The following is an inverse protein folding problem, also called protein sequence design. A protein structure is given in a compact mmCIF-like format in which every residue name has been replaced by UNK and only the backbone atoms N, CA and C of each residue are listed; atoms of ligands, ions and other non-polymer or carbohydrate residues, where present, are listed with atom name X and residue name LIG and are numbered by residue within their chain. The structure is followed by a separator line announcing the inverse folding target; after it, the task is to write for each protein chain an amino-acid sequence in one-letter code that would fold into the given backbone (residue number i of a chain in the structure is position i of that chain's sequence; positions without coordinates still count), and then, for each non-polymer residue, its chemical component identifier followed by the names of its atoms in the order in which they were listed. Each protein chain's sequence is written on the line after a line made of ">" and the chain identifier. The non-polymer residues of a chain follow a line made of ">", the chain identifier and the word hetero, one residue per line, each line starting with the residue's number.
data_IF_297979991450
#
_entry.id   IF_297979991450
#
_cell.length_a   1.000
_cell.length_b   1.000
_cell.length_c   1.000
_cell.angle_alpha   90.00
_cell.angle_beta   90.00
_cell.angle_gamma   90.00
#
_symmetry.space_group_name_H-M   'P 1'
#
loop_
_entity.id
_entity.type
_entity.pdbx_description
1 polymer ?
#
# COMPACT_ATOMS: atom_id res chain seq x y z
N UNK A 1 6.88 -43.62 -27.25
CA UNK A 1 7.33 -42.57 -26.12
C UNK A 1 6.61 -41.00 -26.64
N UNK A 2 5.46 -41.01 -25.82
CA UNK A 2 4.80 -39.61 -26.62
C UNK A 2 5.51 -38.36 -25.53
N UNK A 3 5.30 -37.13 -25.72
CA UNK A 3 6.29 -36.10 -25.87
C UNK A 3 4.67 -35.25 -25.63
N UNK A 4 4.28 -34.84 -24.74
CA UNK A 4 2.85 -34.05 -24.43
C UNK A 4 3.55 -32.71 -24.13
N UNK A 5 3.39 -31.56 -24.53
CA UNK A 5 3.50 -29.68 -24.97
C UNK A 5 2.91 -29.10 -24.37
N UNK A 6 2.31 -28.69 -23.32
CA UNK A 6 1.22 -27.56 -23.32
C UNK A 6 1.22 -25.84 -22.78
N UNK A 7 0.62 -25.43 -23.30
CA UNK A 7 0.80 -23.79 -23.07
C UNK A 7 -0.77 -23.70 -22.12
N UNK A 8 -0.46 -23.35 -21.08
CA UNK A 8 -1.69 -22.25 -20.30
C UNK A 8 -1.54 -21.13 -19.62
N UNK A 9 -2.57 -20.78 -19.66
CA UNK A 9 -2.72 -19.24 -19.05
C UNK A 9 -3.42 -19.53 -17.46
N UNK A 10 -2.95 -19.30 -16.69
CA UNK A 10 -4.07 -18.88 -15.06
C UNK A 10 -3.83 -17.32 -14.69
N UNK A 11 -5.27 -17.25 -14.60
CA UNK A 11 -5.81 -15.66 -14.25
C UNK A 11 -6.04 -15.52 -12.67
N UNK A 12 -5.79 -15.31 -11.58
CA UNK A 12 -6.81 -14.95 -10.60
C UNK A 12 -6.42 -12.84 -10.02
N UNK A 13 -7.90 -12.43 -10.13
CA UNK A 13 -7.90 -11.33 -9.79
C UNK A 13 -8.68 -11.02 -8.70
N UNK A 14 -8.35 -9.86 -8.20
CA UNK A 14 -9.14 -9.28 -7.14
C UNK A 14 -10.00 -8.32 -7.49
N UNK A 15 -10.95 -7.80 -6.28
CA UNK A 15 -11.40 -6.62 -6.44
C UNK A 15 -11.72 -6.44 -4.68
N UNK A 16 -11.29 -5.49 -3.95
CA UNK A 16 -11.81 -5.39 -2.52
C UNK A 16 -12.25 -3.88 -2.17
N UNK A 17 -12.78 -3.60 -1.56
CA UNK A 17 -13.81 -2.28 -1.20
C UNK A 17 -13.79 -2.19 0.06
N UNK A 18 -13.31 -1.66 1.19
CA UNK A 18 -13.72 -1.10 2.52
C UNK A 18 -14.23 0.18 2.28
N UNK A 19 -15.31 0.30 2.89
CA UNK A 19 -16.27 1.79 3.39
C UNK A 19 -16.42 1.67 4.61
N UNK A 20 -15.71 2.86 5.16
CA UNK A 20 -16.40 3.00 6.78
C UNK A 20 -16.60 4.98 6.73
N UNK A 21 -17.92 4.78 7.69
CA UNK A 21 -18.19 6.16 7.92
C UNK A 21 -18.62 6.15 9.21
N UNK A 22 -18.47 7.31 10.24
CA UNK A 22 -18.81 7.04 11.58
C UNK A 22 -18.20 8.40 11.93
N UNK A 23 -18.44 8.82 13.25
CA UNK A 23 -18.22 9.39 14.41
C UNK A 23 -17.29 9.18 15.35
N UNK A 24 -16.37 9.98 15.39
CA UNK A 24 -15.54 9.70 16.94
C UNK A 24 -14.62 11.06 17.42
N UNK A 25 -15.16 10.54 19.06
CA UNK A 25 -15.09 11.34 20.14
C UNK A 25 -13.17 11.50 20.75
N UNK A 26 -12.52 10.65 20.22
CA UNK A 26 -11.44 10.07 21.48
C UNK A 26 -9.92 10.23 19.81
N UNK A 27 -9.97 9.91 18.78
CA UNK A 27 -8.96 9.89 17.76
C UNK A 27 -8.76 10.17 16.37
N UNK A 28 -7.58 10.47 16.36
CA UNK A 28 -7.61 11.47 14.73
C UNK A 28 -6.45 11.28 13.90
N UNK A 29 -7.02 11.06 12.56
CA UNK A 29 -5.57 11.32 11.61
C UNK A 29 -4.00 11.61 11.75
N UNK A 30 -4.34 12.88 12.78
CA UNK A 30 -3.20 14.32 12.96
C UNK A 30 -2.86 13.60 13.97
N UNK A 31 -3.33 12.92 15.64
CA UNK A 31 -2.02 12.44 16.51
C UNK A 31 -1.63 11.35 16.92
N UNK A 32 -1.58 10.64 15.43
CA UNK A 32 0.35 9.66 15.46
C UNK A 32 0.49 10.47 14.74
N UNK A 33 1.04 11.44 13.79
CA UNK A 33 1.60 12.40 13.14
C UNK A 33 2.35 13.38 14.22
N UNK A 34 1.48 13.92 14.96
CA UNK A 34 1.88 14.21 15.77
C UNK A 34 2.36 14.23 16.68
N UNK A 35 2.07 12.91 17.53
CA UNK A 35 3.34 12.30 18.12
C UNK A 35 5.00 11.87 17.73
N UNK A 36 4.61 11.29 16.35
CA UNK A 36 5.92 10.68 15.28
C UNK A 36 6.76 12.19 15.61
N UNK A 37 6.02 13.49 15.20
CA UNK A 37 6.84 15.19 14.91
C UNK A 37 7.34 15.57 16.49
N UNK A 38 6.84 14.81 17.48
CA UNK A 38 7.16 15.32 19.05
C UNK A 38 8.25 14.63 19.31
N UNK A 39 7.84 12.91 18.92
CA UNK A 39 9.35 12.16 19.25
C UNK A 39 10.82 12.40 18.51
N UNK A 40 10.28 13.21 16.95
CA UNK A 40 11.91 13.37 16.95
C UNK A 40 12.88 14.36 17.04
N UNK A 41 12.07 15.11 17.65
CA UNK A 41 13.01 16.74 18.62
C UNK A 41 13.63 17.54 17.75
N UNK A 42 13.00 17.49 16.45
CA UNK A 42 13.24 18.25 14.81
C UNK A 42 12.43 19.76 15.43
N UNK A 43 13.01 20.78 14.44
CA UNK A 43 12.14 21.95 14.31
C UNK A 43 10.75 21.62 13.14
N UNK A 44 10.04 22.47 12.72
CA UNK A 44 9.34 22.10 11.62
C UNK A 44 10.31 21.91 10.43
N UNK A 45 11.15 22.78 9.85
CA UNK A 45 12.18 22.65 8.66
C UNK A 45 13.14 22.12 9.37
N UNK A 46 13.71 21.48 9.98
CA UNK A 46 14.36 20.50 10.05
C UNK A 46 13.60 19.29 10.20
N UNK A 47 12.26 18.76 10.18
CA UNK A 47 11.02 17.49 10.17
C UNK A 47 10.87 17.42 8.52
N UNK A 48 10.66 18.92 7.59
CA UNK A 48 10.04 18.73 6.23
C UNK A 48 11.62 18.24 5.39
N UNK A 49 12.65 18.42 6.11
CA UNK A 49 13.90 17.97 5.11
C UNK A 49 14.91 16.88 5.66
N UNK A 50 14.51 16.76 6.70
CA UNK A 50 14.76 14.94 7.30
C UNK A 50 14.36 14.11 6.42
N UNK A 51 14.92 12.93 6.30
CA UNK A 51 14.36 11.42 5.95
C UNK A 51 13.79 10.42 7.08
N UNK A 52 14.05 10.87 7.91
CA UNK A 52 13.49 10.24 9.43
C UNK A 52 11.96 10.71 9.96
N UNK A 53 11.67 11.40 9.20
CA UNK A 53 10.56 11.27 9.28
C UNK A 53 9.44 11.42 8.20
N UNK A 54 7.92 10.57 8.62
CA UNK A 54 7.40 10.07 7.82
C UNK A 54 6.72 11.15 6.31
N UNK A 55 6.37 10.88 5.48
CA UNK A 55 5.77 11.68 4.29
C UNK A 55 5.12 12.29 4.78
N UNK A 56 3.37 11.25 5.55
CA UNK A 56 2.19 11.84 5.66
C UNK A 56 3.01 13.22 6.96
N UNK A 57 3.41 12.94 7.43
CA UNK A 57 3.66 13.85 8.61
C UNK A 57 4.40 14.98 8.32
N UNK A 58 5.42 14.81 6.93
CA UNK A 58 5.61 15.97 6.69
C UNK A 58 4.52 17.08 5.82
N UNK A 59 3.67 15.96 5.12
CA UNK A 59 2.22 17.16 4.64
C UNK A 59 1.72 17.51 5.42
N UNK A 60 1.17 16.92 6.98
CA UNK A 60 0.30 17.36 7.82
C UNK A 60 1.28 18.27 8.36
N UNK A 61 2.60 19.04 8.59
CA UNK A 61 3.29 20.25 9.05
C UNK A 61 3.35 21.21 7.68
N UNK A 62 3.38 20.37 6.40
CA UNK A 62 2.93 21.80 5.43
C UNK A 62 1.65 22.14 5.30
N UNK A 63 0.56 21.53 6.12
CA UNK A 63 -0.55 21.98 5.44
C UNK A 63 -0.89 22.50 6.94
N UNK A 64 -0.09 22.89 8.12
CA UNK A 64 -0.43 23.13 9.06
C UNK A 64 -1.39 22.52 10.34
N UNK A 65 -1.41 21.08 9.98
CA UNK A 65 -2.78 20.04 10.18
C UNK A 65 -2.11 19.58 11.90
N UNK A 66 -0.69 19.15 11.42
CA UNK A 66 -0.17 19.67 12.49
C UNK A 66 1.36 20.74 12.87
N UNK A 67 1.19 20.93 14.10
CA UNK A 67 1.97 22.49 14.00
C UNK A 67 2.72 22.35 15.85
N UNK A 68 2.67 23.79 16.20
CA UNK A 68 3.39 23.90 17.11
C UNK A 68 2.82 25.11 18.02
N UNK A 69 2.43 25.27 18.86
CA UNK A 69 1.64 26.32 19.62
C UNK A 69 2.29 26.25 21.09
N UNK A 70 2.34 27.68 21.52
CA UNK A 70 2.60 27.85 22.84
C UNK A 70 1.32 27.73 23.91
N UNK A 71 1.29 26.70 24.85
CA UNK A 71 0.68 26.54 25.55
C UNK A 71 1.15 26.61 27.15
N UNK A 72 0.44 27.55 27.91
CA UNK A 72 0.99 28.01 29.36
C UNK A 72 2.05 28.23 29.21
N UNK A 73 2.75 28.91 28.31
CA UNK A 73 4.13 29.17 28.18
C UNK A 73 5.41 28.19 27.83
N UNK A 74 4.34 27.10 27.40
CA UNK A 74 5.52 26.06 27.05
C UNK A 74 5.05 25.34 25.38
N UNK A 75 6.11 25.22 24.63
CA UNK A 75 6.07 25.04 23.00
C UNK A 75 5.44 23.33 22.66
N UNK A 76 4.47 23.44 22.85
CA UNK A 76 4.12 21.89 22.65
C UNK A 76 3.41 21.88 20.86
N UNK A 77 3.35 20.42 20.49
CA UNK A 77 3.37 19.94 18.90
C UNK A 77 1.46 19.69 19.53
N UNK A 78 0.97 20.31 18.50
CA UNK A 78 -0.61 20.43 18.54
C UNK A 78 -0.83 19.63 17.03
N UNK A 79 -2.21 18.64 17.11
CA UNK A 79 -2.97 18.36 16.34
C UNK A 79 -3.95 19.01 16.08
N UNK A 80 -3.91 19.56 14.54
CA UNK A 80 -5.48 20.85 14.78
C UNK A 80 -6.96 19.66 14.80
N UNK A 81 -6.90 18.33 14.20
CA UNK A 81 -7.95 17.61 13.98
C UNK A 81 -8.34 17.38 15.00
N UNK A 82 -7.84 17.34 16.20
CA UNK A 82 -7.83 17.36 17.81
C UNK A 82 -8.91 18.44 18.37
N UNK A 83 -9.42 19.39 17.98
CA UNK A 83 -9.59 20.67 18.42
C UNK A 83 -10.89 20.76 18.71
N UNK A 84 -11.89 19.73 17.55
CA UNK A 84 -12.81 19.59 17.81
C UNK A 84 -13.54 18.12 18.93
N UNK A 85 -14.60 18.37 19.92
CA UNK A 85 -14.74 17.49 20.04
C UNK A 85 -15.06 16.35 19.75
N UNK A 86 -15.78 16.33 18.53
CA UNK A 86 -16.16 15.32 17.61
C UNK A 86 -16.05 15.50 16.20
N UNK A 87 -15.40 14.65 15.84
CA UNK A 87 -15.44 14.02 14.43
C UNK A 87 -16.73 13.65 13.51
N UNK A 88 -16.88 13.72 12.36
CA UNK A 88 -16.92 12.82 11.19
C UNK A 88 -15.62 12.34 10.40
N UNK A 89 -15.56 11.04 10.63
CA UNK A 89 -14.28 9.90 10.03
C UNK A 89 -14.69 9.45 8.15
N UNK A 90 -14.71 9.44 7.05
CA UNK A 90 -14.62 8.90 5.87
C UNK A 90 -13.40 8.10 5.68
N UNK A 91 -13.54 7.01 5.70
CA UNK A 91 -12.61 6.07 5.08
C UNK A 91 -12.88 4.87 3.71
N UNK A 92 -12.61 5.39 2.97
CA UNK A 92 -12.89 4.56 1.50
C UNK A 92 -11.33 4.17 0.78
N UNK A 93 -11.08 3.00 0.98
CA UNK A 93 -9.61 2.20 0.07
C UNK A 93 -10.30 0.92 -0.84
N UNK A 94 -9.72 1.19 -1.72
CA UNK A 94 -10.54 0.30 -2.66
C UNK A 94 -9.32 0.11 -3.93
N UNK A 95 -8.83 -1.68 -3.51
CA UNK A 95 -7.79 -2.13 -3.96
C UNK A 95 -8.28 -3.23 -5.18
N UNK A 96 -7.59 -3.22 -6.02
CA UNK A 96 -7.76 -4.45 -7.52
C UNK A 96 -6.33 -4.74 -7.52
N UNK A 97 -6.30 -5.66 -8.78
CA UNK A 97 -5.42 -5.84 -9.01
C UNK A 97 -5.44 -8.10 -9.70
N UNK A 98 -4.35 -8.58 -10.00
CA UNK A 98 -4.09 -9.69 -10.32
C UNK A 98 -3.27 -10.39 -10.42
N UNK A 99 -2.50 -11.95 -10.70
CA UNK A 99 -1.48 -12.36 -10.71
C UNK A 99 -2.24 -12.96 -12.57
N UNK A 100 -1.45 -12.62 -13.54
CA UNK A 100 -2.21 -14.25 -14.91
C UNK A 100 -0.44 -14.72 -14.79
N UNK A 101 -0.57 -15.90 -15.07
CA UNK A 101 0.42 -16.87 -15.39
C UNK A 101 -0.05 -17.62 -16.52
N UNK A 102 1.46 -16.85 -17.29
CA UNK A 102 1.77 -17.79 -18.46
C UNK A 102 2.47 -19.02 -17.93
N UNK A 103 2.12 -20.40 -18.20
CA UNK A 103 2.94 -21.68 -18.17
C UNK A 103 3.26 -22.78 -19.57
N UNK A 104 3.98 -23.02 -19.70
CA UNK A 104 4.48 -23.87 -20.40
C UNK A 104 5.22 -25.20 -19.86
N UNK A 105 4.70 -25.97 -19.89
CA UNK A 105 4.61 -27.61 -19.36
C UNK A 105 5.21 -28.70 -20.38
N UNK A 106 5.89 -29.26 -20.09
CA UNK A 106 6.34 -30.41 -21.00
C UNK A 106 6.42 -32.14 -20.12
N UNK A 107 5.84 -32.95 -20.54
CA UNK A 107 5.32 -34.26 -19.34
C UNK A 107 5.93 -35.76 -21.21
N UNK A 108 6.93 -36.37 -20.31
CA UNK A 108 7.73 -37.32 -20.86
C UNK A 108 6.96 -38.73 -20.30
N UNK A 109 7.20 -39.83 -20.55
CA UNK A 109 7.05 -41.14 -19.95
C UNK A 109 8.03 -41.41 -20.26
N UNK A 110 8.97 -42.08 -19.27
CA UNK A 110 10.08 -42.44 -19.35
C UNK A 110 10.46 -43.94 -19.52
N UNK A 111 9.51 -44.55 -19.75
CA UNK A 111 8.86 -46.29 -19.32
C UNK A 111 7.84 -46.13 -18.75
N UNK A 112 6.75 -47.49 -18.92
CA UNK A 112 5.71 -47.62 -18.21
C UNK A 112 5.72 -47.46 -16.74
N UNK A 113 6.35 -47.51 -16.06
CA UNK A 113 6.42 -47.42 -14.21
C UNK A 113 7.21 -45.69 -14.27
N UNK A 114 7.87 -44.89 -14.94
CA UNK A 114 7.94 -43.43 -14.52
C UNK A 114 7.72 -42.66 -15.55
N UNK A 115 7.22 -41.50 -15.13
CA UNK A 115 6.96 -40.10 -15.73
C UNK A 115 7.34 -38.71 -15.31
N UNK A 116 7.88 -38.04 -16.36
CA UNK A 116 8.73 -36.82 -16.02
C UNK A 116 7.63 -35.62 -16.34
N UNK A 117 8.14 -34.65 -15.61
CA UNK A 117 6.82 -33.47 -16.42
C UNK A 117 7.85 -32.21 -15.47
N UNK A 118 7.88 -31.26 -16.30
CA UNK A 118 8.40 -30.18 -16.14
C UNK A 118 7.61 -28.99 -16.86
N UNK A 119 7.77 -27.68 -15.97
CA UNK A 119 7.12 -26.23 -16.37
C UNK A 119 7.38 -25.05 -15.82
N UNK A 120 7.52 -24.05 -17.16
CA UNK A 120 8.17 -22.71 -16.70
C UNK A 120 6.86 -21.75 -16.56
N UNK A 121 6.67 -20.83 -15.36
CA UNK A 121 5.62 -20.01 -15.92
C UNK A 121 6.18 -18.67 -15.50
N UNK A 122 5.83 -17.84 -16.25
CA UNK A 122 5.82 -16.43 -16.34
C UNK A 122 4.94 -15.44 -15.86
N UNK A 123 4.69 -15.36 -14.10
CA UNK A 123 3.37 -14.72 -13.55
C UNK A 123 3.83 -13.29 -13.87
N UNK A 124 2.55 -12.32 -14.47
CA UNK A 124 2.70 -11.05 -14.88
C UNK A 124 1.71 -10.54 -13.34
N UNK A 125 1.81 -9.29 -12.50
CA UNK A 125 1.46 -9.49 -11.22
C UNK A 125 0.96 -7.66 -11.75
N UNK A 126 -0.05 -6.97 -11.49
CA UNK A 126 -0.48 -6.12 -11.23
C UNK A 126 -1.51 -5.70 -9.91
N UNK A 127 -1.20 -4.31 -9.01
CA UNK A 127 -1.94 -4.13 -7.52
C UNK A 127 -2.23 -2.63 -8.09
N UNK A 128 -3.26 -2.55 -7.33
CA UNK A 128 -3.39 -0.83 -7.77
C UNK A 128 -4.37 -0.74 -6.52
N UNK A 129 -4.27 0.63 -5.63
CA UNK A 129 -5.06 0.68 -4.46
C UNK A 129 -5.13 2.52 -4.46
N UNK A 130 -6.30 2.56 -4.50
CA UNK A 130 -6.83 4.42 -3.97
C UNK A 130 -7.50 3.95 -2.53
N UNK A 131 -6.76 4.78 -2.19
CA UNK A 131 -7.29 5.52 -0.67
C UNK A 131 -7.97 6.74 -0.63
N UNK A 132 -8.74 6.99 -0.18
CA UNK A 132 -9.38 8.43 0.55
C UNK A 132 -9.91 8.09 2.19
N UNK A 133 -9.56 9.21 2.94
CA UNK A 133 -9.53 9.36 4.06
C UNK A 133 -9.74 10.53 4.38
N UNK A 134 -11.23 11.39 4.96
CA UNK A 134 -11.97 12.56 5.41
C UNK A 134 -12.09 12.39 7.15
N UNK A 135 -11.58 13.19 7.44
CA UNK A 135 -11.87 13.76 8.50
C UNK A 135 -12.61 15.32 8.89
N UNK A 136 -13.92 15.65 9.43
CA UNK A 136 -14.92 16.75 9.34
C UNK A 136 -14.95 17.26 10.45
N UNK A 137 -15.21 18.48 11.03
CA UNK A 137 -15.55 18.69 12.62
C UNK A 137 -17.24 18.86 12.33
N UNK A 138 -17.41 17.55 13.49
CA UNK A 138 -19.04 17.41 13.47
C UNK A 138 -19.65 18.45 14.57
N UNK A 139 -19.60 19.13 15.33
CA UNK A 139 -19.65 19.90 16.09
C UNK A 139 -20.85 21.28 15.99
N UNK A 140 -20.10 21.44 14.73
CA UNK A 140 -20.34 23.03 13.93
C UNK A 140 -20.21 24.64 14.92
N UNK A 141 -18.84 24.21 15.15
CA UNK A 141 -18.21 25.35 15.69
C UNK A 141 -17.49 25.98 14.53
N UNK A 142 -17.36 26.91 14.17
CA UNK A 142 -16.83 27.76 13.46
C UNK A 142 -15.45 28.35 13.36
N UNK A 143 -15.02 28.12 14.57
CA UNK A 143 -14.16 28.82 15.37
C UNK A 143 -13.04 28.28 15.99
N UNK A 144 -13.08 26.99 16.15
CA UNK A 144 -12.21 25.89 16.55
C UNK A 144 -10.81 25.60 15.64
N UNK A 145 -10.86 26.11 14.85
CA UNK A 145 -9.56 26.04 13.71
C UNK A 145 -9.24 24.93 13.23
N UNK A 146 -10.23 24.06 13.00
CA UNK A 146 -10.42 22.69 11.85
C UNK A 146 -11.57 22.63 11.72
N UNK A 147 -12.03 22.68 10.28
CA UNK A 147 -13.21 22.41 9.73
C UNK A 147 -13.49 21.18 8.52
N UNK A 148 -12.14 20.75 8.29
CA UNK A 148 -11.90 19.49 7.67
C UNK A 148 -10.38 19.24 7.19
N UNK A 149 -10.03 17.36 6.97
CA UNK A 149 -8.60 17.32 6.52
C UNK A 149 -9.21 16.15 5.83
N UNK A 150 -7.83 16.16 4.20
CA UNK A 150 -8.99 14.94 2.95
C UNK A 150 -7.40 14.52 2.91
N UNK A 151 -6.99 13.39 3.09
CA UNK A 151 -5.92 12.40 2.63
C UNK A 151 -5.96 11.67 1.44
N UNK A 152 -5.72 11.77 0.58
CA UNK A 152 -5.73 10.84 -0.81
C UNK A 152 -4.20 10.41 -1.01
N UNK A 153 -4.63 8.89 -1.25
CA UNK A 153 -3.48 8.25 -1.90
C UNK A 153 -3.43 6.87 -2.98
N UNK A 154 -3.05 6.78 -3.87
CA UNK A 154 -2.48 6.03 -5.01
C UNK A 154 -1.48 5.03 -4.99
N UNK A 155 -1.44 3.96 -4.74
CA UNK A 155 -0.50 3.07 -4.92
C UNK A 155 -0.69 2.35 -6.14
N UNK A 156 0.55 2.33 -7.12
CA UNK A 156 0.54 0.80 -8.23
C UNK A 156 1.80 -0.09 -7.80
N UNK A 157 1.72 -1.23 -7.98
CA UNK A 157 2.84 -2.29 -8.31
C UNK A 157 2.49 -3.23 -8.91
N UNK A 158 3.47 -3.41 -10.43
CA UNK A 158 3.44 -4.01 -11.52
C UNK A 158 4.70 -4.86 -11.31
N UNK A 159 4.55 -6.03 -11.82
CA UNK A 159 6.10 -7.35 -12.45
C UNK A 159 5.58 -8.06 -13.44
N UNK A 160 6.88 -8.70 -13.51
CA UNK A 160 6.73 -9.36 -13.87
C UNK A 160 7.74 -10.87 -13.18
N UNK A 161 7.56 -12.18 -13.48
CA UNK A 161 7.98 -13.11 -12.30
C UNK A 161 9.01 -14.20 -13.06
N UNK A 162 9.23 -15.30 -12.34
CA UNK A 162 9.72 -16.23 -13.15
C UNK A 162 9.90 -17.45 -12.43
N UNK A 163 9.13 -18.63 -12.21
CA UNK A 163 9.12 -20.03 -11.82
C UNK A 163 9.02 -21.11 -12.47
N UNK A 164 9.70 -21.98 -12.00
CA UNK A 164 10.07 -23.32 -12.50
C UNK A 164 8.86 -24.64 -11.38
N UNK A 165 8.53 -25.65 -12.02
CA UNK A 165 7.79 -26.96 -12.19
C UNK A 165 8.69 -28.09 -12.20
N UNK A 166 8.81 -28.94 -11.23
CA UNK A 166 9.06 -30.27 -11.62
C UNK A 166 8.26 -31.42 -11.11
N UNK A 167 8.37 -32.75 -12.06
CA UNK A 167 6.81 -33.40 -11.21
C UNK A 167 7.85 -34.99 -11.75
N UNK A 168 7.89 -36.01 -10.59
CA UNK A 168 7.61 -37.45 -11.06
C UNK A 168 6.56 -37.75 -10.90
N UNK A 169 6.52 -39.08 -11.66
CA UNK A 169 5.20 -39.80 -10.63
C UNK A 169 5.91 -41.21 -10.94
N UNK A 170 6.10 -41.82 -10.17
CA UNK A 170 5.97 -43.68 -10.04
C UNK A 170 4.74 -44.45 -9.62
N UNK A 171 4.94 -44.89 -10.83
CA UNK A 171 3.43 -46.12 -10.92
C UNK A 171 4.41 -47.82 -11.07
N UNK A 172 4.32 -48.35 -9.59
CA UNK A 172 5.08 -49.88 -9.68
C UNK A 172 4.22 -50.89 -10.29
N UNK A 173 2.60 -50.43 -10.08
CA UNK A 173 1.63 -51.35 -10.23
C UNK A 173 0.81 -50.33 -10.67
N UNK A 174 -0.12 -51.03 -11.63
CA UNK A 174 -0.87 -50.02 -12.27
C UNK A 174 -2.33 -49.85 -11.49
N UNK A 175 -2.53 -50.11 -10.11
CA UNK A 175 -3.48 -49.50 -9.62
C UNK A 175 -3.10 -48.31 -8.28
N UNK A 176 -1.39 -48.24 -8.27
CA UNK A 176 -0.97 -47.62 -7.57
C UNK A 176 -0.11 -46.46 -8.32
N UNK A 177 -0.27 -45.21 -7.67
CA UNK A 177 1.18 -44.32 -8.51
C UNK A 177 1.48 -43.75 -6.76
N UNK A 178 2.68 -42.91 -6.93
CA UNK A 178 3.55 -41.94 -5.99
C UNK A 178 3.57 -41.04 -7.40
N UNK A 179 3.24 -39.56 -6.04
CA UNK A 179 3.90 -38.56 -6.81
C UNK A 179 4.67 -37.44 -6.56
N UNK A 180 5.31 -37.41 -7.00
CA UNK A 180 6.26 -35.88 -6.56
C UNK A 180 6.95 -34.53 -7.08
N UNK A 181 6.25 -33.50 -6.26
CA UNK A 181 6.17 -32.41 -7.13
C UNK A 181 7.15 -31.44 -6.08
N UNK A 182 8.23 -30.79 -7.22
CA UNK A 182 9.24 -29.42 -6.75
C UNK A 182 8.33 -27.93 -7.31
N UNK A 183 8.34 -27.02 -6.62
CA UNK A 183 8.12 -25.88 -7.28
C UNK A 183 9.47 -25.21 -6.33
N UNK A 184 9.28 -24.41 -7.65
CA UNK A 184 11.01 -23.28 -7.59
C UNK A 184 10.11 -22.13 -6.82
N UNK A 185 10.64 -20.89 -5.99
CA UNK A 185 10.56 -19.71 -4.78
C UNK A 185 9.59 -18.89 -6.92
N UNK A 186 8.42 -17.93 -6.34
CA UNK A 186 8.76 -17.26 -7.64
C UNK A 186 9.83 -16.11 -7.26
N UNK A 187 10.43 -15.83 -8.53
CA UNK A 187 10.95 -14.47 -8.44
C UNK A 187 10.12 -13.51 -8.77
N UNK A 188 9.83 -11.84 -8.50
CA UNK A 188 9.14 -11.40 -9.06
C UNK A 188 10.04 -10.19 -9.10
N UNK A 189 10.11 -9.26 -9.98
CA UNK A 189 10.74 -7.98 -10.55
C UNK A 189 9.23 -7.00 -10.33
N UNK A 190 9.37 -6.04 -9.15
CA UNK A 190 8.25 -4.88 -9.11
C UNK A 190 8.95 -3.68 -9.09
N UNK A 191 7.93 -3.14 -9.94
CA UNK A 191 8.30 -1.61 -10.18
C UNK A 191 6.57 -1.09 -9.37
N UNK A 192 7.22 0.28 -8.22
CA UNK A 192 5.98 0.53 -7.85
C UNK A 192 6.22 2.07 -8.11
N UNK A 193 4.77 2.64 -7.94
CA UNK A 193 4.52 4.17 -8.41
C UNK A 193 3.98 4.81 -7.04
N UNK A 194 4.29 5.55 -6.07
CA UNK A 194 3.04 6.34 -5.17
C UNK A 194 3.60 6.97 -5.53
N UNK A 195 1.54 8.19 -5.25
CA UNK A 195 1.22 9.51 -5.26
C UNK A 195 0.47 9.69 -4.44
N UNK A 196 0.61 11.02 -3.17
CA UNK A 196 -0.37 11.44 -2.30
C UNK A 196 -0.57 12.79 -2.18
N UNK A 197 -1.63 13.14 -1.55
CA UNK A 197 -1.78 14.55 -1.47
C UNK A 197 -2.97 14.34 0.10
N UNK A 198 -2.25 15.76 0.47
CA UNK A 198 -2.97 16.15 1.70
C UNK A 198 -3.68 17.39 1.79
N UNK A 199 -4.89 17.49 2.34
CA UNK A 199 -5.56 19.30 2.03
C UNK A 199 -6.41 19.12 3.91
N UNK A 200 -5.82 20.71 3.96
CA UNK A 200 -6.59 20.99 5.19
C UNK A 200 -7.29 21.95 5.53
N UNK A 201 -8.40 22.33 5.67
CA UNK A 201 -9.69 23.83 5.78
C UNK A 201 -9.46 23.69 7.48
N UNK A 202 -8.45 24.59 7.88
CA UNK A 202 -8.29 25.14 9.07
C UNK A 202 -8.97 26.28 9.56
N UNK A 203 -10.43 26.72 8.82
CA UNK A 203 -10.86 28.34 9.07
C UNK A 203 -10.47 29.09 8.78
N UNK A 204 -10.30 29.58 9.88
CA UNK A 204 -9.53 31.25 9.70
C UNK A 204 -8.35 31.35 9.91
N UNK A 205 -7.30 30.51 10.49
CA UNK A 205 -6.20 30.58 10.95
C UNK A 205 -5.24 31.48 10.17
N UNK A 206 -5.19 31.77 9.22
CA UNK A 206 -4.18 32.48 8.62
C UNK A 206 -4.49 33.50 8.45
N UNK A 207 -5.86 34.22 8.27
CA UNK A 207 -6.66 35.42 7.58
C UNK A 207 -8.10 35.15 7.91
N UNK A 208 -9.08 36.24 8.09
CA UNK A 208 -10.45 36.22 8.01
C UNK A 208 -10.62 35.88 6.67
N UNK A 209 -11.04 34.20 6.44
CA UNK A 209 -11.37 33.95 5.15
C UNK A 209 -10.69 32.52 4.37
N UNK A 210 -9.29 32.39 5.12
CA UNK A 210 -8.28 31.50 4.67
C UNK A 210 -7.71 31.00 5.45
N UNK A 211 -7.85 29.43 5.45
CA UNK A 211 -7.32 28.13 6.55
C UNK A 211 -6.99 27.32 5.93
N UNK A 212 -7.27 27.06 3.90
CA UNK A 212 -7.47 26.14 3.62
C UNK A 212 -5.98 26.36 3.17
N UNK A 213 -4.94 24.91 3.05
CA UNK A 213 -4.07 24.62 2.42
C UNK A 213 -3.51 23.12 1.88
N UNK A 214 -2.83 22.75 0.88
CA UNK A 214 -2.78 21.54 0.29
C UNK A 214 -1.55 21.30 -0.65
N UNK A 215 -0.95 20.26 -0.48
CA UNK A 215 0.50 19.62 -0.74
C UNK A 215 0.03 18.20 -1.17
N UNK A 216 0.74 17.88 -2.36
CA UNK A 216 1.25 16.59 -3.20
C UNK A 216 2.61 16.20 -2.69
N UNK A 217 2.21 14.67 -2.55
CA UNK A 217 4.07 14.02 -2.38
C UNK A 217 5.06 14.26 -3.21
N UNK A 218 4.70 14.72 -4.68
CA UNK A 218 5.79 15.21 -5.22
C UNK A 218 6.33 16.67 -4.92
N UNK A 219 5.67 17.29 -4.55
CA UNK A 219 6.24 19.21 -3.90
C UNK A 219 7.35 18.74 -2.72
N UNK A 220 6.59 17.60 -1.79
CA UNK A 220 7.64 17.29 -1.03
C UNK A 220 9.39 16.01 -1.35
N UNK A 221 9.07 15.63 -2.54
CA UNK A 221 10.19 14.58 -2.14
C UNK A 221 10.97 15.26 -3.54
N UNK A 222 10.76 16.41 -4.13
CA UNK A 222 11.06 16.94 -5.20
C UNK A 222 10.55 16.28 -6.82
N UNK A 223 9.58 15.49 -7.01
CA UNK A 223 8.65 15.01 -8.17
C UNK A 223 8.18 13.61 -7.47
N UNK A 224 7.44 12.68 -8.53
CA UNK A 224 6.86 11.89 -8.59
C UNK A 224 7.63 11.03 -7.71
N UNK A 225 7.02 9.66 -6.88
CA UNK A 225 7.94 8.60 -6.11
C UNK A 225 7.87 7.30 -7.17
N UNK A 226 7.92 7.59 -8.54
CA UNK A 226 7.66 6.26 -9.49
C UNK A 226 8.95 5.96 -9.52
N UNK A 227 8.93 4.32 -10.20
CA UNK A 227 10.25 3.69 -10.51
C UNK A 227 11.03 3.04 -9.57
N UNK A 228 10.03 2.85 -8.22
CA UNK A 228 11.11 1.91 -7.33
C UNK A 228 10.74 0.88 -7.62
N UNK A 229 11.85 -0.05 -7.88
CA UNK A 229 12.34 -1.75 -8.29
C UNK A 229 12.50 -2.34 -6.81
N UNK A 230 12.28 -3.20 -6.88
CA UNK A 230 12.76 -4.43 -5.95
C UNK A 230 11.70 -5.84 -6.67
N UNK A 231 12.74 -6.81 -5.75
CA UNK A 231 12.75 -8.16 -5.81
C UNK A 231 11.50 -8.69 -5.12
N UNK A 232 10.78 -9.48 -5.66
CA UNK A 232 9.95 -10.47 -4.27
C UNK A 232 10.32 -11.81 -4.27
N UNK A 233 10.59 -12.63 -3.21
CA UNK A 233 10.39 -13.81 -3.77
C UNK A 233 9.41 -14.68 -2.77
N UNK A 234 9.03 -15.51 -3.03
CA UNK A 234 8.01 -17.00 -2.76
C UNK A 234 8.67 -17.65 -2.10
N UNK A 235 7.91 -18.50 -1.03
CA UNK A 235 8.72 -19.82 -0.48
C UNK A 235 8.61 -20.50 -1.35
N UNK A 236 9.83 -21.72 -1.71
CA UNK A 236 9.70 -23.04 -2.96
C UNK A 236 8.56 -24.19 -1.95
N UNK A 237 8.09 -25.16 -3.03
CA UNK A 237 7.08 -26.19 -2.66
C UNK A 237 7.87 -27.13 -2.92
N UNK A 238 7.45 -28.69 -1.64
CA UNK A 238 7.58 -29.45 -1.94
C UNK A 238 6.10 -30.44 -2.03
N UNK A 239 5.87 -31.04 -2.97
CA UNK A 239 4.06 -31.75 -2.28
C UNK A 239 4.44 -33.54 -2.95
#
# INVERSE_FOLDING_TARGET
>A
EELVAHCRTRLANFNQSLIYNGQNDYSSFAEPLADEFASSGYTIDAALNSNDVSLTTKMALYTYLVDTATINGTNKVIARSEFPALLNQEHNSQTSGGITEISFSMGHELNKKFMLGASIGIPIAKIERNTYYRESDATGDADNDFSYMAYREHYKATGVGFNFKAGLIYRPKEYFRLGLALHSPHIFMLKESFDAGLAADLEQLFSPNTGFDSVASSTLTGGPLDDTRYSLYTPGKII
#
